data_IF_030995429132
#
_entry.id   IF_030995429132
#
_cell.length_a   1.000
_cell.length_b   1.000
_cell.length_c   1.000
_cell.angle_alpha   90.00
_cell.angle_beta   90.00
_cell.angle_gamma   90.00
#
_symmetry.space_group_name_H-M   'P 1'
#
loop_
_entity.id
_entity.type
_entity.pdbx_description
1 polymer ?
#
# COMPACT_ATOMS: atom_id res chain seq x y z
N UNK A 1 -3.47 6.73 0.48
CA UNK A 1 -2.74 6.15 -1.03
C UNK A 1 -3.83 5.42 -2.06
N UNK A 2 -3.10 4.68 -2.87
CA UNK A 2 -3.51 3.82 -3.47
C UNK A 2 -2.89 2.78 -2.83
N UNK A 3 -3.79 1.57 -2.96
CA UNK A 3 -3.51 0.40 -2.50
C UNK A 3 -2.27 -0.50 -3.02
N UNK A 4 -2.34 -0.33 -4.49
CA UNK A 4 -0.85 -1.20 -4.85
C UNK A 4 0.47 -0.18 -4.69
N UNK A 5 0.69 1.21 -4.12
CA UNK A 5 1.74 1.88 -3.91
C UNK A 5 1.65 1.23 -2.33
N UNK A 6 0.85 1.01 -1.45
CA UNK A 6 1.30 0.18 -0.21
C UNK A 6 2.00 -0.70 -0.52
N UNK A 7 0.89 -1.94 -1.27
CA UNK A 7 1.42 -3.08 -1.13
C UNK A 7 2.90 -3.32 -1.59
N UNK A 8 3.35 -2.52 -2.96
CA UNK A 8 4.65 -2.98 -3.67
C UNK A 8 5.18 -2.32 -2.32
N UNK A 9 5.08 -1.26 -2.04
CA UNK A 9 6.26 -0.42 -1.56
C UNK A 9 6.50 -1.55 -0.01
N UNK A 10 5.60 -1.81 0.79
CA UNK A 10 5.85 -2.52 2.03
C UNK A 10 6.69 -3.98 1.66
N UNK A 11 5.81 -4.32 0.66
CA UNK A 11 6.84 -5.70 -0.23
C UNK A 11 7.89 -5.15 -0.58
N UNK A 12 8.60 -4.60 -1.61
CA UNK A 12 9.93 -4.04 -1.40
C UNK A 12 10.76 -3.46 -0.50
N UNK A 13 10.21 -3.04 0.70
CA UNK A 13 11.04 -2.02 1.84
C UNK A 13 11.00 -3.18 2.93
N UNK A 14 9.91 -3.06 3.61
CA UNK A 14 9.99 -4.29 5.00
C UNK A 14 10.18 -5.60 4.41
N UNK A 15 9.71 -6.12 3.50
CA UNK A 15 10.18 -7.22 2.69
C UNK A 15 11.15 -8.27 2.90
N UNK A 16 12.60 -7.00 2.92
CA UNK A 16 13.66 -7.26 3.11
C UNK A 16 13.90 -8.09 4.55
N UNK A 17 13.03 -8.13 5.47
CA UNK A 17 13.79 -8.53 6.79
C UNK A 17 13.75 -10.49 7.15
N UNK A 18 14.49 -10.86 7.59
CA UNK A 18 14.57 -12.34 7.31
C UNK A 18 13.15 -12.72 8.05
N UNK A 19 12.56 -11.83 9.18
CA UNK A 19 11.59 -12.35 9.83
C UNK A 19 10.05 -11.98 9.08
N UNK A 20 9.30 -13.24 9.05
CA UNK A 20 7.78 -12.51 8.59
C UNK A 20 7.10 -11.68 9.38
N UNK A 21 6.93 -11.67 10.21
CA UNK A 21 6.68 -10.77 11.59
C UNK A 21 6.74 -9.35 11.56
N UNK A 22 8.31 -9.25 11.58
CA UNK A 22 9.12 -8.05 11.39
C UNK A 22 8.28 -7.51 9.89
N UNK A 23 8.66 -8.17 8.80
CA UNK A 23 7.97 -7.84 7.17
C UNK A 23 6.59 -7.15 7.52
N UNK A 24 5.93 -7.72 7.90
CA UNK A 24 4.27 -7.43 7.98
C UNK A 24 4.53 -6.23 9.39
N UNK A 25 4.86 -6.28 10.39
CA UNK A 25 4.65 -4.89 10.69
C UNK A 25 5.70 -3.43 10.10
N UNK A 26 6.12 -3.81 9.85
CA UNK A 26 7.25 -2.94 8.71
C UNK A 26 6.62 -2.83 7.67
N UNK A 27 5.43 -3.35 6.91
CA UNK A 27 4.70 -3.04 6.28
C UNK A 27 3.43 -2.18 6.29
N UNK A 28 2.96 -2.31 7.68
CA UNK A 28 2.20 -1.82 8.45
C UNK A 28 2.57 -0.25 8.69
N UNK A 29 3.76 0.07 9.11
CA UNK A 29 4.49 1.43 9.48
C UNK A 29 4.48 1.79 7.99
N UNK A 30 5.21 0.91 6.75
CA UNK A 30 4.71 1.48 5.83
C UNK A 30 3.60 2.41 5.44
N UNK A 31 3.01 1.60 5.28
CA UNK A 31 1.62 2.05 5.15
C UNK A 31 1.41 3.84 6.11
N UNK A 32 1.42 3.89 6.90
CA UNK A 32 1.45 5.19 7.57
C UNK A 32 2.10 6.19 7.44
N UNK A 33 3.52 5.78 7.18
CA UNK A 33 4.54 7.01 6.67
C UNK A 33 3.96 7.54 4.45
N UNK A 34 3.45 6.41 4.26
CA UNK A 34 2.91 6.54 3.07
C UNK A 34 1.80 6.92 3.17
N UNK A 35 0.97 7.65 3.90
CA UNK A 35 -0.43 8.00 3.57
C UNK A 35 -0.30 9.29 3.95
N UNK A 36 0.81 10.12 4.84
CA UNK A 36 1.39 11.33 5.30
C UNK A 36 1.87 11.64 3.90
N UNK A 37 2.19 11.04 2.79
CA UNK A 37 2.75 11.82 1.46
C UNK A 37 1.95 12.19 1.02
N UNK A 38 1.75 13.62 0.51
CA UNK A 38 0.82 14.14 -0.46
C UNK A 38 0.80 13.26 -2.18
N UNK A 39 -0.62 13.10 -1.77
CA UNK A 39 -0.73 12.34 -2.98
C UNK A 39 -2.18 12.04 -3.83
N UNK A 40 -2.20 11.96 -4.79
CA UNK A 40 -4.29 11.82 -5.03
C UNK A 40 -4.98 10.41 -4.71
N UNK A 41 -6.55 10.77 -4.24
CA UNK A 41 -7.27 9.95 -4.09
C UNK A 41 -8.31 9.87 -5.06
N UNK A 42 -8.86 7.97 -5.08
CA UNK A 42 -9.64 7.96 -6.41
C UNK A 42 -11.10 8.89 -5.74
N UNK A 43 -11.94 9.36 -6.92
CA UNK A 43 -13.21 9.72 -6.99
C UNK A 43 -13.87 8.76 -7.22
N UNK A 44 -14.13 7.72 -8.06
CA UNK A 44 -14.96 6.74 -8.67
C UNK A 44 -14.43 5.48 -8.03
N UNK A 45 -15.12 4.59 -7.53
CA UNK A 45 -15.36 3.24 -7.07
C UNK A 45 -14.66 2.37 -7.87
N UNK A 46 -14.88 2.83 -9.32
CA UNK A 46 -14.63 1.57 -10.35
C UNK A 46 -12.66 1.77 -10.18
N UNK A 47 -12.18 2.96 -10.07
CA UNK A 47 -10.81 3.11 -9.72
C UNK A 47 -10.20 2.04 -8.50
N UNK A 48 -10.74 2.61 -7.60
CA UNK A 48 -10.58 1.69 -6.51
C UNK A 48 -10.68 0.31 -6.55
N UNK A 49 -11.79 -0.69 -6.84
CA UNK A 49 -11.30 -1.41 -7.88
C UNK A 49 -10.63 -1.84 -8.24
N UNK A 50 -10.20 -1.47 -9.50
CA UNK A 50 -8.89 -2.12 -10.39
C UNK A 50 -7.77 -1.67 -9.94
N UNK A 51 -7.79 -0.83 -8.88
CA UNK A 51 -6.25 -0.81 -8.15
C UNK A 51 -5.96 -2.10 -6.85
N UNK A 52 -7.01 -2.50 -6.41
CA UNK A 52 -7.46 -3.69 -5.57
C UNK A 52 -6.83 -4.70 -6.12
N UNK A 53 -7.69 -4.93 -7.39
CA UNK A 53 -6.97 -6.07 -8.62
C UNK A 53 -5.71 -5.91 -8.87
N UNK A 54 -4.82 -4.90 -9.23
CA UNK A 54 -3.72 -4.44 -9.22
C UNK A 54 -2.83 -5.09 -8.36
N UNK A 55 -3.26 -5.01 -7.29
CA UNK A 55 -2.82 -5.00 -5.37
C UNK A 55 -3.07 -6.49 -5.45
N UNK A 56 -3.79 -7.02 -5.48
CA UNK A 56 -3.84 -8.46 -5.63
C UNK A 56 -3.05 -9.70 -6.62
N UNK A 57 -3.14 -8.91 -7.88
CA UNK A 57 -2.42 -9.70 -9.00
C UNK A 57 -0.93 -9.53 -8.77
N UNK A 58 -0.26 -8.41 -8.21
CA UNK A 58 1.29 -8.58 -7.66
C UNK A 58 1.70 -9.44 -6.74
N UNK A 59 0.41 -9.34 -5.31
CA UNK A 59 0.56 -10.19 -4.15
C UNK A 59 0.64 -11.54 -4.68
N UNK A 60 -0.38 -12.07 -5.88
CA UNK A 60 -0.46 -13.47 -6.12
C UNK A 60 0.73 -13.94 -7.39
N UNK A 61 1.37 -12.44 -8.29
CA UNK A 61 2.46 -12.84 -8.83
C UNK A 61 3.85 -13.25 -8.10
N UNK A 62 3.74 -12.36 -6.82
CA UNK A 62 4.77 -12.73 -5.78
C UNK A 62 4.66 -14.21 -5.26
N UNK A 63 4.05 -14.42 -5.23
CA UNK A 63 3.81 -16.05 -4.48
C UNK A 63 4.12 -17.10 -5.25
N UNK A 64 3.80 -16.68 -7.11
CA UNK A 64 4.00 -17.45 -7.89
C UNK A 64 5.32 -17.82 -8.11
N UNK A 65 6.22 -16.51 -8.19
CA UNK A 65 7.52 -16.26 -8.70
C UNK A 65 8.49 -15.81 -7.24
N UNK A 66 8.24 -16.32 -6.41
CA UNK A 66 9.07 -15.77 -5.09
C UNK A 66 10.58 -15.74 -5.59
N UNK A 67 11.61 -16.26 -6.01
CA UNK A 67 12.10 -15.68 -6.60
C UNK A 67 12.81 -14.29 -7.43
N UNK A 68 12.03 -13.42 -7.77
CA UNK A 68 12.10 -12.36 -8.10
C UNK A 68 11.35 -11.12 -7.27
N UNK A 69 11.29 -11.62 -5.63
CA UNK A 69 10.87 -10.63 -4.62
C UNK A 69 11.46 -11.42 -3.29
N UNK A 70 11.60 -10.11 -2.81
CA UNK A 70 11.96 -10.50 -1.28
C UNK A 70 11.73 -11.57 -0.75
N UNK A 71 12.57 -12.27 0.29
CA UNK A 71 12.32 -13.22 0.70
C UNK A 71 11.29 -13.28 1.83
N UNK A 72 10.60 -12.46 2.33
CA UNK A 72 9.51 -11.98 3.09
C UNK A 72 8.82 -10.78 2.46
N UNK A 73 8.30 -10.55 1.02
CA UNK A 73 7.93 -9.74 0.15
C UNK A 73 6.49 -9.54 0.55
N UNK A 74 5.84 -11.24 0.28
CA UNK A 74 4.45 -10.79 0.79
C UNK A 74 4.06 -10.64 2.23
N UNK A 75 4.82 -10.85 2.99
CA UNK A 75 4.56 -10.46 4.15
C UNK A 75 4.40 -8.70 4.43
N UNK A 76 5.67 -8.25 4.02
CA UNK A 76 5.43 -6.70 3.80
C UNK A 76 4.38 -6.25 2.87
N UNK A 77 4.48 -7.07 2.10
CA UNK A 77 3.01 -6.32 1.02
C UNK A 77 1.89 -6.65 1.54
N UNK A 78 1.53 -7.68 2.42
CA UNK A 78 0.24 -8.06 3.39
C UNK A 78 0.14 -6.81 4.33
N UNK A 79 0.77 -6.29 5.15
CA UNK A 79 1.05 -5.25 6.12
C UNK A 79 1.35 -3.86 5.48
N UNK A 80 0.93 -3.62 4.69
CA UNK A 80 1.19 -2.62 3.51
C UNK A 80 -0.28 -2.35 3.40
N UNK A 81 -0.93 -3.34 2.70
CA UNK A 81 -2.15 -3.55 2.01
C UNK A 81 -3.49 -3.87 3.14
N UNK A 82 -3.13 -4.23 4.43
CA UNK A 82 -4.15 -4.79 5.00
C UNK A 82 -5.34 -3.61 5.51
N UNK A 83 -4.69 -2.60 5.82
CA UNK A 83 -5.13 -1.52 6.42
C UNK A 83 -6.05 -0.85 5.79
N UNK A 84 -6.12 -0.97 4.36
CA UNK A 84 -7.11 -0.25 3.11
C UNK A 84 -8.10 -1.26 3.25
N UNK A 85 -8.28 -2.29 3.85
CA UNK A 85 -9.47 -3.20 3.89
C UNK A 85 -10.39 -2.02 4.89
N UNK A 86 -10.13 -1.46 5.55
CA UNK A 86 -11.35 -0.85 6.52
C UNK A 86 -12.03 0.36 5.41
N UNK A 87 -11.32 0.83 4.58
CA UNK A 87 -12.23 1.86 3.64
C UNK A 87 -12.85 1.38 2.38
N UNK A 88 -12.24 0.00 2.06
CA UNK A 88 -13.24 -1.06 1.47
C UNK A 88 -14.40 -1.66 2.21
N UNK A 89 -13.94 -2.06 3.13
CA UNK A 89 -15.33 -2.57 4.26
C UNK A 89 -16.72 -1.72 4.10
N UNK A 90 -15.82 -0.13 4.50
CA UNK A 90 -16.94 1.12 4.30
C UNK A 90 -17.22 1.11 3.31
N UNK A 91 -16.93 1.16 2.03
CA UNK A 91 -17.31 1.70 1.16
C UNK A 91 -18.28 0.13 0.41
N UNK A 92 -17.86 -1.12 0.67
CA UNK A 92 -18.64 -1.82 0.17
C UNK A 92 -20.13 -2.40 0.95
N UNK A 93 -20.52 -2.03 2.11
CA UNK A 93 -20.75 -2.27 3.04
C UNK A 93 -22.38 -1.33 3.12
N UNK A 94 -21.55 0.41 2.38
CA UNK A 94 -22.91 1.25 2.27
C UNK A 94 -22.97 1.82 3.37
N UNK A 95 -22.49 1.11 4.80
CA UNK A 95 -22.91 1.58 6.03
C UNK A 95 -21.61 2.82 6.76
N UNK A 96 -21.64 3.89 7.40
CA UNK A 96 -20.62 4.43 8.17
C UNK A 96 -20.08 3.45 9.19
N UNK A 97 -19.14 2.71 9.24
CA UNK A 97 -18.63 1.97 9.59
C UNK A 97 -17.07 2.54 10.59
N UNK A 98 -17.07 2.83 11.74
CA UNK A 98 -15.80 3.29 12.30
C UNK A 98 -14.90 2.42 11.66
N UNK A 99 -13.88 3.54 11.34
CA UNK A 99 -12.51 3.58 10.76
C UNK A 99 -11.47 3.51 11.64
N UNK A 100 -10.50 2.52 12.09
CA UNK A 100 -9.46 2.60 13.23
C UNK A 100 -8.00 3.09 12.69
N UNK A 101 -7.79 2.65 11.78
CA UNK A 101 -6.77 2.83 11.12
C UNK A 101 -6.52 4.49 11.11
N UNK A 102 -4.70 4.75 11.72
CA UNK A 102 -4.73 6.79 12.25
C UNK A 102 -4.83 7.49 11.40
N UNK A 103 -4.63 7.42 9.89
CA UNK A 103 -5.05 7.73 8.67
C UNK A 103 -6.51 7.75 7.92
N UNK A 104 -7.35 6.99 8.27
CA UNK A 104 -8.43 6.59 8.02
C UNK A 104 -9.26 7.39 9.13
N UNK A 105 -9.26 7.71 9.83
CA UNK A 105 -9.82 8.35 10.87
C UNK A 105 -9.47 10.01 11.06
N UNK A 106 -8.61 10.15 10.29
CA UNK A 106 -8.14 11.95 10.68
C UNK A 106 -7.49 12.05 11.62
N UNK A 107 -6.50 11.05 12.11
CA UNK A 107 -5.70 11.35 13.61
C UNK A 107 -3.98 11.68 13.09
N UNK A 108 -4.00 11.06 11.41
CA UNK A 108 -2.91 11.70 11.01
C UNK A 108 -3.25 12.20 9.08
N UNK A 109 -3.75 13.71 9.33
CA UNK A 109 -4.11 14.61 8.31
C UNK A 109 -2.98 14.28 6.79
N UNK A 110 -3.38 14.08 5.87
CA UNK A 110 -2.79 14.67 5.06
C UNK A 110 -2.96 15.51 4.08
N UNK A 111 -2.49 16.49 2.99
CA UNK A 111 -2.47 17.09 1.97
C UNK A 111 -2.56 16.73 0.22
N UNK A 112 -4.19 16.19 0.23
CA UNK A 112 -4.36 15.59 -1.37
C UNK A 112 -3.55 16.57 -2.10
N UNK A 113 -3.03 15.26 -3.27
CA UNK A 113 -2.65 16.34 -4.54
C UNK A 113 -3.62 16.26 -5.56
N UNK A 114 -4.12 17.37 -6.40
CA UNK A 114 -5.08 17.18 -7.71
C UNK A 114 -3.82 16.00 -8.61
N UNK A 115 -5.30 15.91 -9.54
CA UNK A 115 -4.60 14.44 -10.52
C UNK A 115 -3.87 16.01 -11.11
N UNK A 116 -2.44 15.39 -12.40
CA UNK A 116 -1.71 14.50 -11.95
C UNK A 116 -0.91 14.01 -11.27
N UNK A 117 -0.37 15.50 -10.61
CA UNK A 117 0.67 15.24 -9.60
C UNK A 117 0.50 14.52 -8.10
N UNK A 118 -0.61 13.99 -7.83
CA UNK A 118 -0.32 13.27 -6.73
C UNK A 118 -0.33 11.72 -7.13
N UNK A 119 -0.60 11.42 -8.40
CA UNK A 119 -0.24 10.06 -9.01
C UNK A 119 1.42 9.92 -9.73
N UNK A 120 1.68 11.41 -9.49
CA UNK A 120 3.38 11.29 -10.35
C UNK A 120 4.23 10.61 -8.61
N UNK A 121 3.37 11.38 -7.77
CA UNK A 121 3.99 11.41 -6.25
C UNK A 121 3.92 9.56 -5.76
N UNK A 122 2.95 9.18 -5.97
CA UNK A 122 3.20 7.59 -6.06
C UNK A 122 3.88 6.93 -6.81
N UNK A 123 3.94 7.21 -8.24
CA UNK A 123 5.00 6.60 -9.10
C UNK A 123 6.38 6.98 -8.98
N UNK A 124 6.69 7.71 -8.13
CA UNK A 124 8.16 7.87 -7.89
C UNK A 124 8.69 7.36 -6.82
N UNK A 125 7.73 7.19 -5.72
CA UNK A 125 7.68 6.20 -3.69
C UNK A 125 7.93 4.81 -4.87
N UNK A 126 7.08 4.10 -5.63
CA UNK A 126 6.82 3.14 -6.02
C UNK A 126 8.78 2.78 -6.57
N UNK A 127 8.95 3.45 -7.65
CA UNK A 127 10.48 3.50 -8.25
C UNK A 127 11.32 3.95 -7.47
N UNK A 128 11.25 4.42 -6.07
CA UNK A 128 12.14 4.66 -5.31
C UNK A 128 12.47 3.23 -4.28
N UNK A 129 11.12 3.04 -3.77
CA UNK A 129 11.19 1.49 -3.22
C UNK A 129 11.58 0.22 -3.86
N UNK A 130 11.44 0.34 -5.17
CA UNK A 130 12.04 -1.08 -6.13
C UNK A 130 13.64 -0.37 -6.65
N UNK A 131 13.87 0.86 -6.54
CA UNK A 131 15.21 1.29 -6.89
C UNK A 131 16.24 0.89 -5.43
N UNK A 132 15.83 0.92 -4.12
CA UNK A 132 16.36 0.73 -3.02
C UNK A 132 16.74 -1.18 -3.38
N UNK A 133 15.43 -1.97 -3.82
CA UNK A 133 15.52 -3.27 -3.99
C UNK A 133 16.67 -4.03 -4.71
N UNK A 134 17.21 -2.90 -6.12
CA UNK A 134 18.24 -3.42 -6.87
C UNK A 134 19.23 -2.85 -6.78
N UNK A 135 19.66 -1.68 -5.38
CA UNK A 135 21.44 -1.70 -4.97
C UNK A 135 21.49 -1.92 -3.86
N UNK A 136 20.79 -3.00 -2.96
CA UNK A 136 21.25 -3.87 -1.80
C UNK A 136 20.45 -5.18 -1.74
#
# INVERSE_FOLDING_TARGET
MYCLTHTVTGGMTAGRLSNPIAAFLGGVISHLILDAIPHHDYKKTGWGVFDLILALGVLLFALWRPELFPSSFVWGALGGALPDLEVVIRHISGKDIPQFFPSHNRLTPHTPLAWPAGFWVQVAVVAAAAGFWYFF
#
